data_IF_841414011133
#
_entry.id   IF_841414011133
#
_cell.length_a   1.000
_cell.length_b   1.000
_cell.length_c   1.000
_cell.angle_alpha   90.00
_cell.angle_beta   90.00
_cell.angle_gamma   90.00
#
_symmetry.space_group_name_H-M   'P 1'
#
loop_
_entity.id
_entity.type
_entity.pdbx_description
1 polymer ?
#
# COMPACT_ATOMS: atom_id res chain seq x y z
N UNK A 1 27.03 27.16 -75.68
CA UNK A 1 26.89 25.39 -75.84
C UNK A 1 27.74 24.68 -74.69
N UNK A 2 26.60 25.20 -73.63
CA UNK A 2 27.65 24.66 -71.74
C UNK A 2 26.86 23.39 -72.00
N UNK A 3 26.93 22.03 -71.61
CA UNK A 3 26.67 20.94 -71.16
C UNK A 3 26.44 20.85 -69.72
N UNK A 4 25.03 21.42 -69.20
CA UNK A 4 25.69 20.61 -67.07
C UNK A 4 25.27 19.55 -67.15
N UNK A 5 26.00 18.40 -66.28
CA UNK A 5 25.83 17.39 -66.29
C UNK A 5 25.48 17.18 -64.72
N UNK A 6 23.77 16.97 -64.49
CA UNK A 6 23.23 16.42 -63.00
C UNK A 6 24.63 15.36 -62.43
N UNK A 7 24.78 15.86 -61.21
CA UNK A 7 25.12 14.34 -60.45
C UNK A 7 23.90 14.10 -59.74
N UNK A 8 23.08 13.19 -58.99
CA UNK A 8 21.80 12.33 -58.07
C UNK A 8 22.68 12.15 -56.92
N UNK A 9 22.88 12.80 -55.91
CA UNK A 9 23.04 12.04 -54.66
C UNK A 9 22.47 11.22 -53.59
N UNK A 10 22.75 9.92 -53.77
CA UNK A 10 21.82 9.26 -52.85
C UNK A 10 21.91 9.42 -51.50
N UNK A 11 21.58 10.21 -50.69
CA UNK A 11 21.62 10.20 -49.07
C UNK A 11 20.79 8.94 -48.79
N UNK A 12 21.83 7.80 -47.94
CA UNK A 12 21.51 6.73 -47.00
C UNK A 12 21.43 6.89 -46.24
N UNK A 13 20.02 7.23 -45.60
CA UNK A 13 19.45 7.39 -44.59
C UNK A 13 19.79 5.91 -43.38
N UNK A 14 20.58 6.24 -42.51
CA UNK A 14 21.34 5.49 -41.34
C UNK A 14 20.46 5.44 -40.36
N UNK A 15 19.32 4.23 -40.20
CA UNK A 15 18.33 4.64 -38.47
C UNK A 15 19.45 4.51 -37.33
N UNK A 16 19.35 5.25 -36.59
CA UNK A 16 19.93 4.85 -35.18
C UNK A 16 19.07 4.45 -34.55
N UNK A 17 18.92 3.35 -34.52
CA UNK A 17 17.90 2.60 -32.87
C UNK A 17 18.65 2.92 -31.85
N UNK A 18 17.72 3.84 -31.26
CA UNK A 18 18.16 4.60 -29.93
C UNK A 18 17.99 3.23 -28.70
N UNK A 19 19.06 2.06 -29.03
CA UNK A 19 19.07 1.14 -27.80
C UNK A 19 18.87 2.26 -26.45
N UNK A 20 17.53 1.72 -25.78
CA UNK A 20 17.08 2.29 -24.22
C UNK A 20 18.37 1.20 -23.42
N UNK A 21 19.36 2.21 -23.12
CA UNK A 21 19.80 1.69 -22.12
C UNK A 21 19.38 1.57 -20.64
N UNK A 22 18.80 0.08 -19.91
CA UNK A 22 18.51 -0.11 -18.52
C UNK A 22 19.73 0.41 -17.80
N UNK A 23 19.61 1.34 -17.55
CA UNK A 23 20.26 1.83 -16.12
C UNK A 23 20.03 0.63 -14.87
N UNK A 24 20.73 -0.39 -14.66
CA UNK A 24 20.53 -0.99 -13.66
C UNK A 24 21.60 0.12 -12.43
N UNK A 25 20.79 0.11 -11.62
CA UNK A 25 21.01 0.09 -10.73
C UNK A 25 22.11 -0.28 -9.87
N UNK A 26 22.58 0.09 -8.78
CA UNK A 26 23.78 -0.62 -7.86
C UNK A 26 22.88 -1.57 -6.79
N UNK A 27 23.56 -2.56 -7.31
CA UNK A 27 22.39 -4.28 -6.59
C UNK A 27 22.76 -4.32 -4.86
N UNK A 28 21.85 -4.13 -4.24
CA UNK A 28 22.02 -4.34 -2.95
C UNK A 28 22.43 -5.60 -2.51
N UNK A 29 23.42 -5.60 -1.62
CA UNK A 29 23.93 -6.79 -1.15
C UNK A 29 22.87 -7.59 -0.22
N UNK A 30 22.59 -8.77 -0.76
CA UNK A 30 21.62 -9.63 0.00
C UNK A 30 20.03 -10.06 -0.64
N UNK A 31 19.69 -8.87 -1.52
CA UNK A 31 18.42 -9.36 -2.30
C UNK A 31 18.35 -10.14 -2.65
N UNK A 32 17.18 -11.60 -3.12
CA UNK A 32 17.05 -12.12 -4.02
C UNK A 32 17.22 -11.88 -5.14
N UNK A 33 17.96 -12.88 -6.31
CA UNK A 33 18.38 -12.36 -7.72
C UNK A 33 17.23 -11.87 -8.77
N UNK A 34 15.96 -11.80 -7.96
CA UNK A 34 14.47 -11.72 -9.28
C UNK A 34 13.90 -10.53 -8.25
N UNK A 35 14.26 -9.32 -7.66
CA UNK A 35 13.92 -8.41 -7.37
C UNK A 35 13.62 -7.19 -8.37
N UNK A 36 12.42 -6.65 -8.97
CA UNK A 36 12.59 -5.72 -9.69
C UNK A 36 12.40 -4.41 -9.44
N UNK A 37 13.07 -3.40 -9.38
CA UNK A 37 12.90 -2.12 -9.22
C UNK A 37 11.49 -1.24 -9.87
N UNK A 38 10.75 -1.01 -8.71
CA UNK A 38 9.31 -0.58 -9.26
C UNK A 38 9.25 0.56 -10.06
N UNK A 39 10.09 1.80 -9.06
CA UNK A 39 10.26 3.21 -9.53
C UNK A 39 11.41 3.76 -9.15
N UNK A 40 12.00 4.93 -9.27
CA UNK A 40 12.96 5.91 -8.60
C UNK A 40 12.47 7.41 -8.35
N UNK A 41 12.79 7.49 -7.32
CA UNK A 41 12.29 8.94 -7.08
C UNK A 41 13.26 10.32 -8.02
N UNK A 42 12.77 11.47 -8.83
CA UNK A 42 13.30 12.05 -9.29
C UNK A 42 13.67 13.47 -8.60
N UNK A 43 13.19 13.99 -7.31
CA UNK A 43 12.77 15.15 -6.67
C UNK A 43 14.05 15.16 -5.42
N UNK A 44 14.37 16.61 -6.05
CA UNK A 44 15.50 17.35 -5.43
C UNK A 44 15.29 18.35 -4.69
N UNK A 45 13.87 18.89 -4.77
CA UNK A 45 13.61 20.12 -3.42
C UNK A 45 13.63 19.94 -2.53
N UNK A 46 14.24 21.29 -1.40
CA UNK A 46 14.13 21.26 -0.65
C UNK A 46 13.19 20.89 0.40
N UNK A 47 13.64 20.28 1.61
CA UNK A 47 12.59 19.98 3.02
C UNK A 47 12.21 18.76 2.77
N UNK A 48 12.64 17.81 1.49
CA UNK A 48 12.18 16.61 1.60
C UNK A 48 13.82 15.76 1.76
N UNK A 49 13.51 14.15 1.68
CA UNK A 49 14.63 13.73 1.77
C UNK A 49 14.69 13.01 0.13
N UNK A 50 16.09 12.78 -0.43
CA UNK A 50 15.51 13.00 -2.27
C UNK A 50 16.29 11.24 -1.87
N UNK A 51 16.06 10.83 -3.55
CA UNK A 51 16.21 9.09 -3.43
C UNK A 51 15.33 8.55 -2.20
N UNK A 52 13.70 8.97 -1.99
CA UNK A 52 13.30 8.26 -1.10
C UNK A 52 11.86 7.93 -1.40
N UNK A 53 11.48 6.49 -1.74
CA UNK A 53 10.43 6.26 -2.00
C UNK A 53 9.60 5.14 -0.43
N UNK A 54 8.42 5.42 -0.36
CA UNK A 54 7.92 4.72 0.84
C UNK A 54 6.52 4.45 0.59
N UNK A 55 5.58 4.00 1.63
CA UNK A 55 4.26 3.49 2.23
C UNK A 55 3.83 3.31 0.05
N UNK A 56 3.74 1.97 -0.47
CA UNK A 56 3.67 1.58 -1.50
C UNK A 56 1.89 0.53 -1.17
N UNK A 57 1.37 0.63 -2.17
CA UNK A 57 -0.04 -0.03 -2.63
C UNK A 57 -0.35 -0.34 -3.69
N UNK A 58 -0.21 -1.71 -4.05
CA UNK A 58 -0.78 -2.25 -5.14
C UNK A 58 -2.21 -2.61 -5.48
N UNK A 59 -2.79 -2.71 -6.96
CA UNK A 59 -3.76 -3.36 -7.39
C UNK A 59 -3.76 -4.53 -8.88
N UNK A 60 -4.34 -5.57 -8.67
CA UNK A 60 -4.57 -5.78 -10.00
C UNK A 60 -5.38 -5.98 -10.88
N UNK A 61 -5.61 -6.05 -11.69
CA UNK A 61 -6.53 -6.66 -12.59
C UNK A 61 -6.36 -7.19 -13.86
N UNK A 62 -6.68 -8.02 -14.26
CA UNK A 62 -6.55 -9.18 -15.68
C UNK A 62 -4.96 -9.68 -15.45
N UNK A 63 -4.11 -8.89 -16.17
CA UNK A 63 -2.65 -9.36 -16.37
C UNK A 63 -2.13 -7.95 -16.04
N UNK A 64 -2.63 -6.82 -15.18
CA UNK A 64 -2.41 -5.64 -15.47
C UNK A 64 -1.93 -5.43 -13.41
N UNK A 65 -0.58 -4.88 -13.39
CA UNK A 65 -0.43 -4.92 -11.96
C UNK A 65 0.15 -3.12 -11.79
N UNK A 66 -0.87 -2.34 -10.87
CA UNK A 66 -0.83 -0.63 -10.84
C UNK A 66 -0.12 -0.85 -9.92
N UNK A 67 1.00 0.03 -9.01
CA UNK A 67 1.81 0.57 -7.66
C UNK A 67 1.68 2.10 -7.69
N UNK A 68 1.32 2.36 -6.47
CA UNK A 68 1.16 3.47 -6.20
C UNK A 68 2.01 4.43 -5.06
N UNK A 69 2.82 5.20 -4.86
CA UNK A 69 3.78 5.05 -3.49
C UNK A 69 3.92 6.97 -3.39
N UNK A 70 4.73 7.11 -2.16
CA UNK A 70 5.26 8.75 -2.18
C UNK A 70 6.51 8.50 -2.51
N UNK A 71 6.72 9.65 -3.22
CA UNK A 71 7.89 9.90 -3.69
C UNK A 71 8.72 11.10 -2.90
N UNK A 72 9.96 11.33 -2.61
CA UNK A 72 10.59 12.43 -1.59
C UNK A 72 9.32 12.97 -0.41
N UNK A 73 9.69 11.63 0.69
CA UNK A 73 9.15 11.50 1.98
C UNK A 73 10.20 13.06 2.61
N UNK A 74 9.38 13.87 3.18
CA UNK A 74 9.63 14.65 4.37
C UNK A 74 9.62 14.53 5.68
N UNK A 75 10.22 14.97 6.51
CA UNK A 75 10.49 14.92 7.88
C UNK A 75 9.13 14.79 8.99
N UNK A 76 8.33 16.20 8.41
CA UNK A 76 7.33 16.69 8.68
C UNK A 76 5.63 15.64 8.51
N UNK A 77 5.39 15.71 6.90
CA UNK A 77 3.94 15.15 6.66
C UNK A 77 4.40 15.18 4.95
N UNK A 78 4.07 14.42 4.40
CA UNK A 78 4.12 13.61 3.08
C UNK A 78 5.41 13.60 2.14
N UNK A 79 4.98 13.83 1.34
CA UNK A 79 5.78 13.68 0.14
C UNK A 79 6.03 14.90 -1.17
N UNK A 80 6.97 14.79 -1.67
CA UNK A 80 7.10 15.62 -3.13
C UNK A 80 5.76 15.50 -4.13
N UNK A 81 5.88 14.31 -4.16
CA UNK A 81 4.86 14.31 -4.87
C UNK A 81 4.38 12.35 -4.52
N UNK A 82 3.24 11.79 -5.31
CA UNK A 82 2.98 10.43 -5.08
C UNK A 82 2.84 10.43 -6.58
N UNK A 83 4.03 9.11 -6.49
CA UNK A 83 4.38 8.09 -7.88
C UNK A 83 3.48 7.05 -8.08
N UNK A 84 3.58 6.81 -9.43
CA UNK A 84 2.94 5.22 -9.56
C UNK A 84 3.51 4.66 -11.05
N UNK A 85 3.28 3.21 -10.81
CA UNK A 85 3.73 2.50 -11.54
C UNK A 85 3.11 1.40 -12.49
N UNK A 86 3.37 0.79 -13.49
CA UNK A 86 2.56 0.02 -14.25
C UNK A 86 3.36 -1.25 -14.66
N UNK A 87 2.55 -2.42 -14.42
CA UNK A 87 3.33 -3.67 -15.24
C UNK A 87 2.34 -4.53 -15.68
N UNK A 88 2.34 -4.84 -16.97
CA UNK A 88 1.99 -5.54 -17.70
C UNK A 88 2.38 -7.07 -17.59
N UNK A 89 3.49 -7.53 -16.58
CA UNK A 89 4.11 -8.90 -17.08
C UNK A 89 3.82 -9.48 -15.67
N UNK A 90 3.49 -9.08 -14.70
CA UNK A 90 2.63 -9.69 -13.51
C UNK A 90 4.70 -9.27 -12.61
N UNK A 91 4.22 -8.15 -13.01
CA UNK A 91 5.86 -7.43 -12.21
C UNK A 91 7.07 -7.86 -12.13
N UNK A 92 7.19 -8.15 -13.53
CA UNK A 92 8.79 -8.40 -14.21
C UNK A 92 9.40 -7.23 -14.59
N UNK A 93 8.73 -6.44 -15.19
CA UNK A 93 9.15 -4.97 -15.48
C UNK A 93 7.82 -4.01 -15.41
N UNK A 94 8.58 -3.19 -15.02
CA UNK A 94 7.54 -1.26 -14.84
C UNK A 94 8.00 -0.68 -15.46
N UNK A 95 6.95 0.32 -15.76
CA UNK A 95 7.01 1.94 -16.57
C UNK A 95 5.98 3.19 -15.27
N UNK A 96 7.10 4.13 -15.10
CA UNK A 96 6.69 4.58 -13.94
C UNK A 96 6.52 6.31 -14.30
N UNK A 97 5.49 6.72 -13.52
CA UNK A 97 5.33 7.96 -13.67
C UNK A 97 5.15 8.56 -12.07
N UNK A 98 4.96 10.06 -12.65
CA UNK A 98 3.83 11.13 -10.80
C UNK A 98 2.69 11.96 -11.18
N UNK A 99 2.02 11.77 -10.44
CA UNK A 99 0.31 12.34 -10.45
C UNK A 99 0.96 13.90 -11.03
N UNK A 100 0.07 14.16 -11.68
CA UNK A 100 -0.05 15.86 -12.33
C UNK A 100 -1.23 16.25 -11.52
N UNK A 101 -0.43 17.68 -11.73
CA UNK A 101 -1.62 18.52 -11.17
C UNK A 101 -1.39 18.66 -9.46
N UNK A 102 -1.22 17.89 -8.95
CA UNK A 102 -1.26 17.70 -7.43
C UNK A 102 -0.50 18.01 -6.68
N UNK A 103 0.99 18.08 -6.30
CA UNK A 103 1.35 19.32 -5.72
C UNK A 103 2.23 20.47 -6.03
N UNK A 104 2.80 21.44 -5.47
CA UNK A 104 3.42 22.40 -6.26
C UNK A 104 5.09 22.07 -7.01
N UNK A 105 5.38 20.43 -6.60
CA UNK A 105 6.76 19.78 -7.19
C UNK A 105 5.58 18.77 -8.22
N UNK A 106 4.66 18.63 -8.31
CA UNK A 106 4.25 17.89 -9.76
C UNK A 106 4.54 18.52 -11.18
N UNK A 107 4.40 17.83 -12.52
CA UNK A 107 4.40 18.39 -13.55
C UNK A 107 3.12 18.26 -14.32
N UNK A 108 2.09 18.90 -14.84
CA UNK A 108 2.00 20.14 -14.62
C UNK A 108 1.97 20.09 -12.65
N UNK A 109 2.56 21.76 -12.34
CA UNK A 109 2.41 21.62 -10.66
C UNK A 109 0.57 22.28 -9.97
N UNK A 110 0.53 21.79 -9.43
CA UNK A 110 -0.96 21.92 -8.67
C UNK A 110 -0.51 22.28 -7.13
N UNK A 111 -1.82 22.24 -6.59
CA UNK A 111 -2.30 22.99 -5.51
C UNK A 111 -1.71 23.03 -4.13
N UNK A 112 -1.63 21.52 -3.78
CA UNK A 112 -0.71 21.10 -2.84
C UNK A 112 0.65 21.01 -2.37
N UNK A 113 1.07 21.34 -1.40
CA UNK A 113 2.44 21.44 -1.22
C UNK A 113 3.45 20.19 -1.07
N UNK A 114 2.40 19.06 -0.82
CA UNK A 114 2.89 17.77 -0.48
C UNK A 114 1.57 16.86 -0.46
N UNK A 115 2.25 15.42 -0.84
CA UNK A 115 0.70 14.51 -0.75
C UNK A 115 1.44 13.45 -0.13
N UNK A 116 0.27 12.70 0.38
CA UNK A 116 0.46 11.08 1.16
C UNK A 116 -0.59 9.91 0.73
N UNK A 117 -0.30 8.96 1.79
CA UNK A 117 -1.35 8.23 1.62
C UNK A 117 -1.70 7.84 0.49
N UNK A 118 -1.01 7.05 -0.63
CA UNK A 118 -1.65 6.57 -2.16
C UNK A 118 -2.14 5.24 -1.60
N UNK A 119 -3.12 4.96 -2.42
CA UNK A 119 -3.94 3.55 -2.00
C UNK A 119 -4.45 3.63 -3.96
N UNK A 120 -4.95 2.39 -4.49
CA UNK A 120 -5.04 2.16 -6.16
C UNK A 120 -5.89 1.01 -6.27
N UNK A 121 -7.05 1.58 -6.91
CA UNK A 121 -7.95 0.41 -7.32
C UNK A 121 -8.43 0.74 -8.78
N UNK A 122 -9.03 -0.67 -9.37
CA UNK A 122 -9.42 -0.69 -10.80
C UNK A 122 -10.91 -0.81 -10.70
N UNK A 123 -11.70 0.14 -11.27
CA UNK A 123 -12.81 -0.13 -11.83
C UNK A 123 -13.61 -0.70 -13.29
N UNK A 124 -13.74 -2.35 -12.81
CA UNK A 124 -13.92 -2.01 -14.16
C UNK A 124 -14.84 -2.53 -15.28
N UNK A 125 -16.19 -1.55 -14.54
CA UNK A 125 -17.34 -1.64 -15.20
C UNK A 125 -17.08 -0.34 -16.24
N UNK A 126 -16.04 0.69 -15.73
CA UNK A 126 -15.76 2.00 -16.49
C UNK A 126 -14.58 1.77 -17.30
N UNK A 127 -13.68 0.83 -16.92
CA UNK A 127 -12.26 0.66 -17.53
C UNK A 127 -11.36 1.50 -16.96
N UNK A 128 -11.35 1.59 -15.73
CA UNK A 128 -10.40 3.31 -15.07
C UNK A 128 -9.97 2.72 -13.92
N UNK A 129 -8.31 3.25 -13.61
CA UNK A 129 -7.60 2.82 -12.34
C UNK A 129 -7.59 4.15 -12.16
N UNK A 130 -8.01 4.33 -10.76
CA UNK A 130 -8.05 5.35 -9.33
C UNK A 130 -7.06 5.37 -8.31
N UNK A 131 -6.18 6.28 -8.48
CA UNK A 131 -5.37 6.75 -7.57
C UNK A 131 -5.38 7.44 -6.42
N UNK A 132 -6.09 6.95 -5.24
CA UNK A 132 -6.24 7.87 -3.90
C UNK A 132 -5.36 8.66 -2.94
N UNK A 133 -5.49 9.45 -2.86
CA UNK A 133 -3.95 10.39 -1.85
C UNK A 133 -4.48 11.23 -0.98
N UNK A 134 -4.10 11.60 -0.51
CA UNK A 134 -4.31 12.72 0.64
C UNK A 134 -3.20 14.03 -0.04
N UNK A 135 -3.51 15.11 -0.34
CA UNK A 135 -3.37 16.35 -1.10
C UNK A 135 -3.25 17.45 0.48
N UNK A 136 -1.91 17.60 0.66
CA UNK A 136 -1.79 18.73 2.07
C UNK A 136 -1.44 19.75 1.42
N UNK A 137 -2.08 20.86 1.88
CA UNK A 137 -1.63 22.56 1.53
C UNK A 137 -0.82 22.85 2.65
N UNK A 138 -0.62 22.26 3.76
CA UNK A 138 0.77 22.85 4.36
C UNK A 138 1.11 22.07 5.53
N UNK A 139 2.68 22.32 5.71
CA UNK A 139 3.15 21.32 6.68
C UNK A 139 3.89 22.20 7.66
N UNK A 140 3.71 21.84 9.43
CA UNK A 140 3.67 20.88 10.00
C UNK A 140 2.03 20.66 10.33
N UNK A 141 1.42 21.29 10.22
CA UNK A 141 -0.32 20.62 10.13
C UNK A 141 -0.83 20.21 8.97
N UNK A 142 -0.93 18.97 9.13
CA UNK A 142 -0.70 17.84 7.79
C UNK A 142 -2.04 17.39 8.29
N UNK A 143 -3.51 18.18 7.55
CA UNK A 143 -4.83 17.34 7.28
C UNK A 143 -5.15 17.82 6.22
N UNK A 144 -5.70 17.36 4.82
CA UNK A 144 -5.51 17.28 3.26
C UNK A 144 -6.80 16.87 3.05
N UNK A 145 -6.80 17.50 1.59
CA UNK A 145 -8.16 17.14 0.75
C UNK A 145 -7.88 15.56 0.12
N UNK A 146 -9.01 14.63 0.31
CA UNK A 146 -9.04 13.24 -0.21
C UNK A 146 -9.05 13.77 -1.99
N UNK A 147 -8.39 13.26 -2.65
CA UNK A 147 -8.47 13.63 -3.95
C UNK A 147 -8.47 11.80 -4.61
N UNK A 148 -8.57 11.71 -5.70
CA UNK A 148 -8.38 10.49 -6.67
C UNK A 148 -8.09 11.26 -7.87
N UNK A 149 -6.73 10.82 -8.74
CA UNK A 149 -6.50 10.65 -10.10
C UNK A 149 -7.22 9.32 -11.06
N UNK A 150 -7.40 9.71 -11.96
CA UNK A 150 -8.08 8.62 -12.87
C UNK A 150 -7.25 8.59 -14.00
N UNK A 151 -6.74 7.06 -14.51
CA UNK A 151 -6.30 6.30 -15.94
C UNK A 151 -7.26 5.80 -16.53
N UNK A 152 -7.60 5.95 -17.61
CA UNK A 152 -8.53 5.41 -19.03
C UNK A 152 -7.31 4.74 -19.39
N UNK A 153 -6.10 4.59 -19.98
CA UNK A 153 -5.19 4.03 -20.58
C UNK A 153 -4.31 2.93 -20.11
N UNK A 154 -5.13 2.50 -19.16
CA UNK A 154 -3.92 0.92 -18.60
C UNK A 154 -3.41 1.47 -18.12
N UNK A 155 -3.52 2.72 -16.88
CA UNK A 155 -2.33 3.28 -15.74
C UNK A 155 -1.08 3.67 -16.76
N UNK A 156 -1.28 4.07 -17.85
CA UNK A 156 0.02 4.73 -19.02
C UNK A 156 0.25 6.00 -18.50
N UNK A 157 -1.17 6.66 -18.42
CA UNK A 157 -0.80 8.32 -17.70
C UNK A 157 -2.40 8.59 -17.03
N UNK A 158 -1.67 9.26 -15.71
CA UNK A 158 -2.91 9.58 -14.84
C UNK A 158 -3.44 11.13 -15.07
N UNK A 159 -5.04 11.67 -14.75
CA UNK A 159 -5.34 13.07 -15.28
C UNK A 159 -4.77 14.11 -13.89
N UNK A 160 -5.85 15.01 -13.73
CA UNK A 160 -5.26 15.81 -12.99
C UNK A 160 -6.73 15.59 -11.86
N UNK A 161 -6.33 15.49 -10.31
CA UNK A 161 -6.87 15.12 -9.24
C UNK A 161 -8.46 15.56 -9.65
N UNK A 162 -9.41 14.48 -9.06
CA UNK A 162 -10.48 14.50 -8.72
C UNK A 162 -10.60 14.90 -7.38
N UNK A 163 -11.35 16.41 -6.71
CA UNK A 163 -11.67 16.27 -5.16
C UNK A 163 -12.76 15.47 -4.73
N UNK A 164 -12.64 14.08 -3.53
CA UNK A 164 -13.61 13.26 -3.48
C UNK A 164 -14.02 14.34 -2.41
N UNK A 165 -13.24 14.95 -1.16
CA UNK A 165 -13.42 15.69 -0.03
C UNK A 165 -12.08 16.99 0.49
N UNK A 166 -12.62 18.20 -0.03
CA UNK A 166 -11.83 19.21 0.22
C UNK A 166 -11.84 19.19 1.96
N UNK A 167 -10.71 19.56 2.93
CA UNK A 167 -10.64 20.29 3.88
C UNK A 167 -11.24 20.69 4.54
N UNK A 168 -12.41 20.54 5.56
CA UNK A 168 -12.79 22.03 6.27
C UNK A 168 -12.29 22.60 7.33
N UNK A 169 -11.95 23.48 7.83
CA UNK A 169 -11.39 23.81 8.67
C UNK A 169 -11.60 23.13 10.42
N UNK A 170 -10.63 22.67 10.93
CA UNK A 170 -10.94 22.22 12.35
C UNK A 170 -10.72 20.59 12.17
N UNK A 171 -10.51 20.02 10.41
CA UNK A 171 -10.29 18.79 10.34
C UNK A 171 -8.83 18.14 9.89
N UNK A 172 -8.92 17.13 10.04
CA UNK A 172 -7.54 16.36 9.52
C UNK A 172 -7.59 15.01 9.03
N UNK A 173 -7.79 14.87 8.38
CA UNK A 173 -7.87 13.96 7.24
C UNK A 173 -7.04 13.17 7.26
N UNK A 174 -6.42 11.38 7.27
CA UNK A 174 -5.17 11.01 7.30
C UNK A 174 -5.97 9.92 6.98
N UNK A 175 -5.42 8.13 6.69
CA UNK A 175 -5.42 6.92 6.38
C UNK A 175 -6.65 6.45 5.31
N UNK A 176 -6.33 7.44 3.92
CA UNK A 176 -7.41 7.19 3.66
C UNK A 176 -6.98 6.03 2.52
N UNK A 177 -8.27 4.99 2.35
CA UNK A 177 -8.43 4.24 1.33
C UNK A 177 -9.28 3.81 0.09
N UNK A 178 -9.04 3.01 -0.99
CA UNK A 178 -9.91 3.06 -2.20
C UNK A 178 -10.30 1.44 -2.31
N UNK A 179 -11.35 1.14 -2.70
CA UNK A 179 -11.69 0.12 -3.40
C UNK A 179 -12.85 -0.21 -4.27
N UNK A 180 -13.17 -1.19 -5.49
CA UNK A 180 -14.42 -1.31 -6.06
C UNK A 180 -14.84 -2.14 -6.62
N UNK A 181 -16.05 -2.75 -6.61
CA UNK A 181 -16.81 -3.58 -7.01
C UNK A 181 -16.47 -3.62 -8.34
N UNK A 182 -15.70 -5.01 -8.25
CA UNK A 182 -15.50 -5.57 -9.90
C UNK A 182 -16.22 -7.04 -10.00
N UNK A 183 -17.14 -7.10 -9.16
CA UNK A 183 -18.09 -8.57 -9.07
C UNK A 183 -18.94 -8.12 -10.29
N UNK A 184 -18.88 -8.98 -11.20
CA UNK A 184 -19.75 -8.53 -12.79
C UNK A 184 -21.24 -8.69 -12.16
N UNK A 185 -22.01 -9.44 -11.18
CA UNK A 185 -23.06 -9.84 -10.77
C UNK A 185 -23.63 -9.14 -9.26
N UNK A 186 -23.05 -8.26 -9.16
CA UNK A 186 -22.61 -7.89 -7.81
C UNK A 186 -24.07 -6.50 -8.21
N UNK A 187 -25.15 -6.10 -7.59
CA UNK A 187 -26.07 -4.88 -8.17
C UNK A 187 -25.11 -3.34 -7.90
N UNK A 188 -23.66 -3.37 -7.42
CA UNK A 188 -23.41 -2.29 -7.36
C UNK A 188 -21.79 -2.34 -7.78
N UNK A 189 -21.61 -3.66 -8.91
CA UNK A 189 -20.94 -3.20 -9.86
C UNK A 189 -20.32 -2.40 -10.75
N UNK A 190 -19.04 -1.52 -10.43
CA UNK A 190 -18.58 -0.86 -10.53
C UNK A 190 -18.87 1.08 -9.21
N UNK A 191 -19.59 0.22 -8.73
CA UNK A 191 -19.53 1.60 -7.06
C UNK A 191 -17.90 1.51 -6.69
N UNK A 192 -17.04 2.21 -6.89
CA UNK A 192 -16.02 2.58 -6.01
C UNK A 192 -16.61 3.26 -4.37
N UNK A 193 -15.82 2.94 -3.60
CA UNK A 193 -15.80 3.75 -2.18
C UNK A 193 -14.28 3.87 -1.68
N UNK A 194 -14.30 5.44 -1.10
CA UNK A 194 -12.83 5.82 -0.70
C UNK A 194 -13.84 6.28 0.62
N UNK A 195 -12.17 5.60 1.53
CA UNK A 195 -12.43 5.68 2.97
C UNK A 195 -11.50 6.92 3.21
N UNK A 196 -11.98 7.71 5.02
CA UNK A 196 -11.00 8.42 5.09
C UNK A 196 -10.84 8.49 6.67
N UNK A 197 -10.28 8.88 7.77
CA UNK A 197 -10.47 9.06 9.31
C UNK A 197 -9.96 10.68 9.34
N UNK A 198 -10.80 10.94 10.16
CA UNK A 198 -10.90 12.31 10.83
C UNK A 198 -10.06 12.81 12.24
N UNK A 199 -8.99 13.33 12.11
CA UNK A 199 -8.37 13.11 13.75
C UNK A 199 -8.63 14.17 14.50
N UNK A 200 -9.01 15.43 14.10
CA UNK A 200 -9.68 16.46 14.65
C UNK A 200 -11.00 16.04 15.55
N UNK A 201 -11.86 15.06 15.01
CA UNK A 201 -13.00 14.53 15.34
C UNK A 201 -13.10 13.58 16.20
N UNK A 202 -12.07 12.93 16.66
CA UNK A 202 -11.96 11.39 17.42
C UNK A 202 -12.38 10.79 16.34
N UNK A 203 -11.01 10.39 15.20
CA UNK A 203 -10.97 9.65 14.73
C UNK A 203 -12.23 9.57 13.98
N UNK A 204 -13.04 9.65 13.80
CA UNK A 204 -14.45 9.52 12.96
C UNK A 204 -13.93 9.18 11.05
N UNK A 205 -14.10 7.72 11.26
CA UNK A 205 -13.84 7.60 9.70
C UNK A 205 -15.89 8.12 9.00
N UNK A 206 -15.13 8.51 7.44
CA UNK A 206 -15.60 8.94 6.60
C UNK A 206 -16.12 8.00 5.19
N UNK A 207 -16.84 7.88 4.44
CA UNK A 207 -16.79 7.04 3.87
C UNK A 207 -17.72 7.82 2.40
N UNK A 208 -17.18 7.31 1.20
CA UNK A 208 -18.03 8.10 -0.15
C UNK A 208 -17.92 7.45 -1.28
N UNK A 209 -19.13 7.17 -1.63
CA UNK A 209 -19.12 6.29 -3.16
C UNK A 209 -19.27 7.41 -4.21
N UNK A 210 -18.26 6.62 -5.46
CA UNK A 210 -18.67 6.72 -6.81
C UNK A 210 -19.31 5.88 -7.77
N UNK A 211 -19.88 6.35 -8.50
CA UNK A 211 -20.86 5.48 -9.56
C UNK A 211 -20.35 5.34 -10.95
N UNK A 212 -19.82 6.64 -11.31
CA UNK A 212 -19.13 6.85 -12.62
C UNK A 212 -17.92 6.89 -13.09
N UNK A 213 -17.02 6.04 -11.87
CA UNK A 213 -15.75 5.52 -12.22
C UNK A 213 -14.55 6.92 -11.91
N UNK A 214 -15.26 7.46 -10.45
CA UNK A 214 -14.27 8.68 -9.77
C UNK A 214 -14.35 9.73 -10.53
N UNK A 215 -15.60 10.15 -11.87
CA UNK A 215 -16.00 11.71 -11.81
C UNK A 215 -16.51 12.12 -10.82
N UNK A 216 -17.65 11.34 -9.86
CA UNK A 216 -18.10 12.23 -9.32
C UNK A 216 -18.23 11.23 -8.05
N UNK A 217 -18.21 12.28 -6.54
CA UNK A 217 -18.43 11.23 -5.16
C UNK A 217 -19.52 11.60 -4.38
N UNK A 218 -20.47 10.85 -3.95
CA UNK A 218 -21.41 11.08 -3.03
C UNK A 218 -20.96 11.87 -1.89
N UNK A 219 -22.04 13.10 -0.92
CA UNK A 219 -21.57 13.65 0.35
C UNK A 219 -21.04 12.16 1.14
N UNK A 220 -19.84 12.39 1.78
CA UNK A 220 -19.39 11.61 2.95
C UNK A 220 -20.11 11.25 3.55
N UNK A 221 -20.72 9.72 4.00
CA UNK A 221 -21.64 9.24 5.34
C UNK A 221 -20.16 8.72 6.36
N UNK A 222 -20.50 9.53 7.15
CA UNK A 222 -19.98 8.80 8.79
C UNK A 222 -20.39 7.62 9.37
N UNK A 223 -20.33 6.83 9.69
CA UNK A 223 -20.75 5.57 10.65
C UNK A 223 -21.07 5.73 12.10
N UNK A 224 -22.11 5.87 12.62
CA UNK A 224 -22.78 5.95 13.77
C UNK A 224 -21.20 5.12 14.52
N UNK A 225 -20.89 5.79 15.85
CA UNK A 225 -19.99 5.40 16.82
C UNK A 225 -18.73 5.37 16.23
N UNK A 226 -18.00 5.51 14.90
CA UNK A 226 -17.29 5.01 14.33
C UNK A 226 -16.04 5.88 14.59
N UNK A 227 -15.10 5.52 15.42
CA UNK A 227 -13.34 5.76 15.92
C UNK A 227 -12.76 4.72 16.16
N UNK A 228 -11.58 5.35 14.18
CA UNK A 228 -10.91 4.22 14.18
C UNK A 228 -10.07 5.10 13.19
N UNK A 229 -8.56 4.45 13.19
CA UNK A 229 -7.45 5.07 12.14
C UNK A 229 -7.24 4.22 11.29
N UNK A 230 -7.80 4.55 10.26
CA UNK A 230 -7.60 3.56 9.05
C UNK A 230 -8.02 2.30 8.71
N UNK A 231 -7.69 1.41 7.70
CA UNK A 231 -8.47 0.21 7.87
C UNK A 231 -8.51 -0.31 5.93
N UNK A 232 -8.45 -1.24 5.91
CA UNK A 232 -8.73 -1.98 4.37
C UNK A 232 -10.16 -2.18 3.88
N UNK A 233 -11.00 -1.77 3.57
CA UNK A 233 -12.50 -1.74 2.69
C UNK A 233 -12.09 -3.15 2.03
N UNK A 234 -12.85 -4.04 2.11
CA UNK A 234 -13.17 -5.12 0.89
C UNK A 234 -14.61 -5.25 0.24
N UNK A 235 -14.84 -5.81 -0.55
CA UNK A 235 -16.18 -5.86 -1.39
C UNK A 235 -16.40 -7.72 -1.29
N UNK A 236 -17.68 -8.37 -1.16
CA UNK A 236 -17.71 -9.63 -0.65
C UNK A 236 -18.62 -10.07 -2.35
N UNK A 237 -18.88 -11.01 -3.18
CA UNK A 237 -18.99 -11.26 -4.67
C UNK A 237 -21.02 -10.64 -4.35
N UNK A 238 -21.36 -10.47 -3.28
CA UNK A 238 -22.69 -9.71 -3.46
C UNK A 238 -22.76 -8.38 -3.07
N UNK A 239 -21.58 -7.92 -3.28
CA UNK A 239 -21.73 -6.27 -3.04
C UNK A 239 -21.56 -5.60 -2.19
N UNK A 240 -21.44 -6.39 -0.68
CA UNK A 240 -21.40 -6.01 0.71
C UNK A 240 -20.19 -5.68 0.43
N UNK A 241 -20.03 -4.65 1.30
CA UNK A 241 -19.11 -3.63 1.52
C UNK A 241 -18.41 -4.18 2.95
N UNK A 242 -16.93 -4.82 3.37
CA UNK A 242 -16.63 -4.54 4.61
C UNK A 242 -15.54 -3.73 4.80
N UNK A 243 -15.64 -3.07 6.10
CA UNK A 243 -14.57 -2.29 6.35
C UNK A 243 -14.08 -2.47 7.73
N UNK A 244 -12.60 -3.19 7.85
CA UNK A 244 -12.08 -3.50 9.16
C UNK A 244 -10.96 -1.98 9.18
N UNK A 245 -11.01 -1.76 10.72
CA UNK A 245 -10.16 -0.56 11.19
C UNK A 245 -9.75 -0.69 12.58
N UNK A 246 -8.46 -0.17 12.85
CA UNK A 246 -7.75 -0.10 13.88
C UNK A 246 -8.60 0.84 14.97
N UNK A 247 -8.22 0.48 16.26
CA UNK A 247 -8.93 1.06 17.41
C UNK A 247 -7.93 1.82 17.61
N UNK A 248 -8.13 3.07 18.36
CA UNK A 248 -7.38 4.16 18.93
C UNK A 248 -8.48 4.61 19.71
N UNK A 249 -7.40 4.44 20.68
CA UNK A 249 -7.92 5.48 22.52
C UNK A 249 -9.78 5.32 22.74
N UNK A 250 -10.46 4.62 21.67
CA UNK A 250 -12.31 4.74 22.11
C UNK A 250 -12.10 3.11 22.47
N UNK A 251 -11.77 1.97 21.72
CA UNK A 251 -12.31 0.88 21.54
C UNK A 251 -10.89 -0.16 21.84
N UNK A 252 -11.20 -1.26 22.50
CA UNK A 252 -9.74 -2.57 23.30
C UNK A 252 -9.70 -3.12 21.54
N UNK A 253 -10.35 -2.90 20.82
CA UNK A 253 -10.17 -3.91 19.83
C UNK A 253 -10.36 -3.76 18.30
N UNK A 254 -10.16 -4.59 16.82
CA UNK A 254 -10.58 -3.76 15.74
C UNK A 254 -12.03 -3.84 15.78
N UNK A 255 -12.59 -3.08 14.77
CA UNK A 255 -14.29 -2.97 14.62
C UNK A 255 -14.18 -3.02 13.05
N UNK A 256 -15.61 -3.58 12.68
CA UNK A 256 -15.90 -3.58 11.94
C UNK A 256 -17.01 -2.68 11.40
N UNK A 257 -17.45 -2.11 9.59
CA UNK A 257 -18.70 -1.79 9.58
C UNK A 257 -18.86 -2.57 8.41
N UNK A 258 -20.39 -1.95 7.86
CA UNK A 258 -20.96 -3.08 6.66
C UNK A 258 -22.05 -1.90 5.96
N UNK A 259 -21.66 -1.74 4.94
CA UNK A 259 -22.92 -1.47 3.96
C UNK A 259 -23.23 -2.99 3.28
N UNK A 260 -24.61 -2.73 2.71
CA UNK A 260 -25.27 -3.64 1.71
C UNK A 260 -26.22 -3.12 1.21
N UNK A 261 -26.04 -1.49 0.76
CA UNK A 261 -26.97 -0.68 -0.08
C UNK A 261 -26.32 0.17 -1.25
N UNK A 262 -24.70 -0.44 -1.26
CA UNK A 262 -23.80 0.30 -2.16
C UNK A 262 -23.41 1.68 -1.65
N UNK A 263 -22.75 1.56 -0.16
CA UNK A 263 -22.19 2.81 0.70
C UNK A 263 -23.17 3.45 0.96
N UNK A 264 -24.59 3.78 0.92
CA UNK A 264 -25.59 4.63 1.21
C UNK A 264 -26.00 4.80 2.69
N UNK A 265 -25.56 3.63 3.24
CA UNK A 265 -25.79 3.41 4.69
C UNK A 265 -24.63 2.21 5.25
N UNK A 266 -24.20 2.81 6.37
CA UNK A 266 -23.14 1.79 6.93
C UNK A 266 -23.82 0.99 8.76
N UNK A 267 -23.69 0.05 8.50
CA UNK A 267 -23.99 -0.29 9.94
C UNK A 267 -22.35 -1.17 10.70
N UNK A 268 -22.64 -0.98 12.19
CA UNK A 268 -21.81 -1.51 13.33
C UNK A 268 -21.84 -0.36 14.06
N UNK A 269 -20.45 -0.42 15.07
CA UNK A 269 -19.33 -0.90 14.62
C UNK A 269 -20.02 -2.74 15.58
N UNK A 270 -19.53 -3.75 14.71
CA UNK A 270 -19.10 -5.12 14.78
C UNK A 270 -17.90 -5.64 16.30
N UNK A 271 -17.78 -5.98 16.53
CA UNK A 271 -16.14 -6.75 17.42
C UNK A 271 -15.71 -7.38 16.53
N UNK A 272 -14.42 -7.04 16.33
CA UNK A 272 -13.19 -7.66 15.82
C UNK A 272 -12.63 -8.54 16.82
N UNK A 273 -11.91 -9.78 16.80
CA UNK A 273 -10.70 -9.96 17.93
C UNK A 273 -9.76 -8.94 18.12
N UNK A 274 -9.90 -8.96 19.50
CA UNK A 274 -8.56 -7.96 20.39
C UNK A 274 -7.59 -7.91 20.00
N UNK A 275 -6.59 -7.15 19.74
CA UNK A 275 -5.60 -7.14 19.46
C UNK A 275 -4.36 -7.15 21.13
N UNK A 276 -2.86 -7.56 20.47
CA UNK A 276 -2.59 -8.19 21.92
C UNK A 276 -1.24 -8.36 20.94
N UNK A 277 -0.66 -6.77 20.52
CA UNK A 277 0.32 -6.51 19.84
C UNK A 277 1.20 -5.03 20.41
N UNK A 278 2.66 -5.22 19.89
CA UNK A 278 3.39 -3.44 20.28
C UNK A 278 3.91 -3.40 19.31
N UNK A 279 4.38 -2.37 19.35
CA UNK A 279 5.37 -1.03 18.69
C UNK A 279 6.86 -1.98 18.30
N UNK A 280 7.67 -1.87 17.46
CA UNK A 280 8.83 -2.60 17.42
C UNK A 280 10.18 -1.76 17.78
N UNK A 281 11.18 -2.21 17.83
CA UNK A 281 12.33 -1.78 18.11
C UNK A 281 12.96 -0.76 17.46
N UNK A 282 14.24 -0.27 17.24
CA UNK A 282 14.74 0.07 16.17
C UNK A 282 14.45 1.78 15.91
N UNK A 283 13.53 2.23 16.41
CA UNK A 283 13.06 3.45 16.72
C UNK A 283 12.22 4.07 15.16
N UNK A 284 11.79 2.57 14.59
CA UNK A 284 10.60 2.15 13.58
C UNK A 284 9.40 2.72 13.32
N UNK A 285 8.96 3.43 12.91
CA UNK A 285 7.35 4.05 12.89
C UNK A 285 6.58 2.43 12.36
N UNK A 286 5.63 2.08 13.28
CA UNK A 286 5.01 0.77 12.48
C UNK A 286 3.66 0.95 13.54
N UNK A 287 2.52 0.94 13.28
CA UNK A 287 1.30 0.90 13.36
C UNK A 287 1.07 -0.78 13.17
N UNK A 288 -0.39 -0.70 13.71
CA UNK A 288 -0.66 -2.14 13.80
C UNK A 288 -2.20 -2.26 12.67
N UNK A 289 -1.81 -1.93 11.70
CA UNK A 289 -3.18 -2.01 10.98
C UNK A 289 -3.25 -3.18 10.44
N UNK A 290 -4.81 -3.32 10.30
CA UNK A 290 -5.76 -4.68 9.89
C UNK A 290 -4.93 -4.68 8.19
N UNK A 291 -4.44 -5.92 7.48
CA UNK A 291 -4.50 -6.03 6.19
C UNK A 291 -5.66 -6.58 6.12
N UNK A 292 -6.90 -6.45 5.09
CA UNK A 292 -7.83 -7.38 4.77
C UNK A 292 -8.02 -7.92 2.99
N UNK A 293 -8.35 -8.61 2.59
CA UNK A 293 -8.63 -9.15 1.00
C UNK A 293 -10.19 -10.51 1.49
N UNK A 294 -10.72 -10.76 -0.02
CA UNK A 294 -11.47 -11.75 -0.03
C UNK A 294 -11.33 -12.84 -0.87
N UNK A 295 -11.71 -14.02 -0.71
CA UNK A 295 -11.92 -15.04 -1.88
C UNK A 295 -12.88 -14.99 -2.38
N UNK A 296 -13.07 -15.64 -3.95
CA UNK A 296 -14.10 -15.47 -4.30
C UNK A 296 -15.26 -16.58 -3.99
N UNK A 297 -15.10 -16.78 -3.30
CA UNK A 297 -16.48 -17.11 -2.19
C UNK A 297 -17.21 -16.69 -1.24
N UNK A 298 -16.32 -15.18 -0.85
CA UNK A 298 -17.00 -14.11 -0.05
C UNK A 298 -16.56 -14.65 1.44
N UNK A 299 -15.23 -15.10 1.65
CA UNK A 299 -14.55 -15.25 3.00
C UNK A 299 -13.48 -14.23 3.11
N UNK A 300 -13.50 -12.75 3.95
CA UNK A 300 -12.89 -11.95 4.39
C UNK A 300 -11.23 -12.97 4.79
N UNK A 301 -10.14 -12.54 4.78
CA UNK A 301 -9.06 -13.24 5.90
C UNK A 301 -8.52 -11.46 6.15
N UNK A 302 -8.29 -11.80 7.50
CA UNK A 302 -7.55 -9.79 7.70
C UNK A 302 -6.60 -10.43 8.59
N UNK A 303 -5.28 -9.98 8.49
CA UNK A 303 -3.77 -10.05 9.65
C UNK A 303 -3.52 -8.82 9.90
N UNK A 304 -2.72 -9.42 11.35
CA UNK A 304 -2.18 -8.31 11.83
C UNK A 304 -1.13 -8.59 12.53
N UNK A 305 -0.20 -7.52 13.18
CA UNK A 305 0.86 -8.12 13.76
C UNK A 305 0.23 -8.46 15.57
N UNK A 306 0.73 -8.94 16.55
CA UNK A 306 0.12 -9.89 17.61
C UNK A 306 0.74 -10.55 18.16
N UNK A 307 1.14 -10.76 19.73
CA UNK A 307 2.26 -11.38 20.25
C UNK A 307 1.50 -12.83 21.21
N UNK A 308 0.27 -12.66 21.13
CA UNK A 308 -1.01 -13.50 22.02
C UNK A 308 -0.58 -15.01 21.87
N UNK A 309 0.55 -15.65 20.69
CA UNK A 309 1.33 -16.92 20.28
C UNK A 309 2.37 -17.36 21.19
N UNK A 310 3.15 -16.20 21.40
CA UNK A 310 4.68 -15.88 22.01
C UNK A 310 4.46 -16.75 23.16
N UNK A 311 5.57 -17.97 23.23
CA UNK A 311 6.01 -18.11 24.57
C UNK A 311 7.04 -17.05 25.25
N UNK A 312 6.19 -16.86 26.94
CA UNK A 312 7.16 -15.78 27.61
C UNK A 312 7.16 -16.46 28.69
N UNK A 313 8.33 -16.37 29.47
CA UNK A 313 8.94 -16.27 30.66
C UNK A 313 7.70 -15.58 31.84
N UNK A 314 7.37 -16.67 32.68
CA UNK A 314 6.58 -16.18 34.17
C UNK A 314 7.17 -14.24 34.14
N UNK A 315 6.10 -13.65 34.26
CA UNK A 315 6.19 -12.21 34.50
C UNK A 315 6.82 -11.28 33.52
N UNK A 316 7.34 -12.05 32.43
CA UNK A 316 7.46 -11.32 31.34
C UNK A 316 6.19 -10.75 30.00
N UNK A 317 6.19 -10.02 29.43
CA UNK A 317 5.48 -8.70 28.68
C UNK A 317 5.87 -9.37 27.19
N UNK A 318 4.78 -9.12 26.21
CA UNK A 318 5.01 -9.30 25.14
C UNK A 318 5.83 -8.65 24.28
N UNK A 319 7.34 -9.18 23.87
CA UNK A 319 8.57 -8.69 23.05
C UNK A 319 8.58 -8.62 21.89
N UNK A 320 7.71 -9.42 21.57
CA UNK A 320 8.16 -9.61 20.11
C UNK A 320 6.71 -10.27 19.49
N UNK A 321 6.45 -9.83 18.43
CA UNK A 321 4.85 -10.14 17.54
C UNK A 321 5.13 -10.91 16.52
N UNK A 322 3.89 -11.90 16.21
CA UNK A 322 3.76 -13.07 15.22
C UNK A 322 2.80 -12.14 14.42
N UNK A 323 2.58 -12.64 12.97
CA UNK A 323 1.49 -12.44 12.12
C UNK A 323 0.49 -13.77 12.40
N UNK A 324 -0.58 -13.01 12.38
CA UNK A 324 -1.59 -14.02 13.13
C UNK A 324 -2.98 -13.47 11.95
N UNK A 325 -4.20 -14.02 11.68
CA UNK A 325 -5.12 -14.22 10.92
C UNK A 325 -6.85 -14.37 11.67
N UNK A 326 -7.07 -14.16 11.54
CA UNK A 326 -9.23 -14.19 11.47
C UNK A 326 -9.50 -14.13 9.90
N UNK A 327 -10.58 -14.66 10.11
CA UNK A 327 -11.54 -14.41 8.72
C UNK A 327 -13.38 -14.46 9.02
N UNK A 328 -14.19 -13.84 8.22
CA UNK A 328 -15.05 -13.83 8.50
C UNK A 328 -16.14 -14.02 6.94
N UNK A 329 -17.28 -14.19 7.04
CA UNK A 329 -18.15 -14.50 5.54
C UNK A 329 -18.90 -13.08 5.60
N UNK A 330 -19.36 -12.67 6.66
CA UNK A 330 -19.94 -11.36 6.59
C UNK A 330 -20.11 -10.42 6.91
N UNK A 331 -18.88 -10.13 7.85
CA UNK A 331 -17.92 -8.50 8.37
C UNK A 331 -18.55 -8.39 9.91
N UNK A 332 -19.22 -9.78 10.28
CA UNK A 332 -20.22 -9.42 11.50
C UNK A 332 -19.52 -10.50 12.64
N UNK A 333 -19.39 -11.51 12.08
CA UNK A 333 -19.02 -12.54 12.86
C UNK A 333 -17.40 -13.29 12.50
N UNK A 334 -16.74 -13.28 13.49
CA UNK A 334 -14.98 -13.58 12.97
C UNK A 334 -14.53 -14.67 14.02
N UNK A 335 -13.76 -15.31 12.99
CA UNK A 335 -13.13 -16.62 13.46
C UNK A 335 -12.20 -16.12 14.90
N UNK A 336 -11.95 -17.62 15.56
CA UNK A 336 -10.88 -17.51 16.70
C UNK A 336 -9.35 -17.19 15.79
N UNK A 337 -8.67 -16.18 16.03
CA UNK A 337 -7.34 -15.60 15.88
C UNK A 337 -6.01 -17.21 16.02
N UNK A 338 -6.30 -17.50 14.77
CA UNK A 338 -4.82 -18.09 14.21
C UNK A 338 -3.71 -17.43 13.78
N UNK A 339 -2.39 -18.10 14.43
CA UNK A 339 -1.19 -18.00 13.79
C UNK A 339 -0.73 -18.45 12.88
N UNK A 340 -0.13 -17.62 12.17
CA UNK A 340 0.40 -18.10 10.46
C UNK A 340 1.97 -18.40 11.39
N UNK A 341 2.22 -19.90 11.03
CA UNK A 341 3.53 -20.58 11.53
C UNK A 341 4.71 -20.13 10.97
N UNK A 342 5.16 -18.97 11.04
CA UNK A 342 6.19 -18.68 10.33
C UNK A 342 7.58 -19.04 10.87
N UNK A 343 7.46 -19.34 12.06
CA UNK A 343 8.76 -19.66 13.04
C UNK A 343 8.12 -20.50 14.34
N UNK A 344 9.48 -20.89 15.27
CA UNK A 344 8.77 -21.30 16.17
C UNK A 344 8.37 -20.11 17.28
N UNK A 345 7.59 -21.09 18.44
CA UNK A 345 7.12 -19.76 19.39
C UNK A 345 7.68 -19.11 20.26
N UNK A 346 9.16 -19.78 20.48
CA UNK A 346 9.90 -19.47 21.36
C UNK A 346 10.66 -18.61 20.49
N UNK A 347 10.84 -18.56 19.07
CA UNK A 347 11.65 -17.78 17.90
C UNK A 347 11.75 -16.06 18.73
N UNK A 348 12.98 -15.15 18.78
CA UNK A 348 13.54 -14.10 19.19
C UNK A 348 13.01 -13.60 18.07
N UNK A 349 12.40 -13.77 16.81
CA UNK A 349 11.90 -13.18 15.44
C UNK A 349 11.01 -12.04 15.69
N UNK A 350 10.57 -10.78 15.45
CA UNK A 350 9.63 -9.72 15.65
C UNK A 350 8.77 -9.36 13.96
N UNK A 351 7.85 -10.00 14.04
CA UNK A 351 6.96 -9.91 12.87
C UNK A 351 6.03 -9.16 12.84
N UNK A 352 6.21 -8.20 11.83
CA UNK A 352 5.32 -7.02 11.78
C UNK A 352 4.66 -6.19 10.12
N UNK A 353 3.36 -5.30 10.44
CA UNK A 353 3.07 -4.47 9.41
C UNK A 353 3.32 -5.81 8.42
N UNK A 354 1.94 -6.44 8.55
CA UNK A 354 1.88 -7.80 7.44
C UNK A 354 0.95 -7.05 6.01
N UNK A 355 0.89 -7.17 5.10
CA UNK A 355 -0.15 -7.48 4.19
C UNK A 355 -0.28 -8.84 3.21
N UNK A 356 -1.86 -8.68 3.19
CA UNK A 356 -2.44 -9.90 2.52
C UNK A 356 -2.86 -9.45 0.91
N UNK A 357 -2.95 -10.85 0.19
CA UNK A 357 -3.96 -10.60 -1.27
C UNK A 357 -4.62 -12.22 -0.69
N UNK A 358 -5.63 -12.46 -1.40
CA UNK A 358 -6.55 -13.39 -1.90
C UNK A 358 -6.37 -13.41 -3.04
N UNK A 359 -6.05 -14.87 -3.60
CA UNK A 359 -6.08 -14.90 -5.37
C UNK A 359 -8.41 -14.90 -5.67
N UNK A 360 -8.95 -13.94 -6.11
CA UNK A 360 -9.97 -14.09 -6.58
C UNK A 360 -10.50 -15.03 -7.28
N UNK A 361 -10.01 -15.93 -8.06
CA UNK A 361 -10.13 -16.97 -8.70
C UNK A 361 -10.02 -18.37 -7.90
N UNK A 362 -9.86 -18.36 -6.67
CA UNK A 362 -10.02 -19.35 -5.53
C UNK A 362 -10.79 -19.19 -4.36
N UNK A 363 -11.04 -20.46 -3.76
CA UNK A 363 -12.02 -20.14 -2.31
C UNK A 363 -11.87 -20.94 -1.34
N UNK A 364 -11.96 -20.74 -0.21
CA UNK A 364 -12.22 -22.03 0.87
C UNK A 364 -11.42 -22.63 1.26
N UNK A 365 -11.52 -23.57 1.15
CA UNK A 365 -9.99 -25.05 1.74
C UNK A 365 -9.31 -24.81 0.57
N UNK A 366 -9.42 -24.42 -0.90
CA UNK A 366 -8.47 -24.07 -1.73
C UNK A 366 -7.83 -22.87 -1.88
N UNK A 367 -8.18 -21.71 -1.24
CA UNK A 367 -8.09 -20.23 -1.44
C UNK A 367 -6.57 -20.49 -1.30
N UNK A 368 -6.24 -19.76 -2.70
CA UNK A 368 -4.58 -18.98 -2.42
C UNK A 368 -4.53 -17.68 -2.02
N UNK A 369 -3.91 -17.71 -0.71
CA UNK A 369 -3.69 -16.76 0.32
C UNK A 369 -1.70 -16.48 0.40
N UNK A 370 -1.15 -14.91 -0.01
CA UNK A 370 -0.09 -14.57 0.09
C UNK A 370 -0.07 -13.11 0.77
N UNK A 371 0.90 -13.21 2.12
CA UNK A 371 1.09 -12.67 3.58
C UNK A 371 2.48 -12.26 2.96
N UNK A 372 2.96 -10.78 2.93
CA UNK A 372 4.01 -10.02 2.45
C UNK A 372 4.08 -9.44 3.98
N UNK A 373 5.30 -9.69 4.75
CA UNK A 373 5.39 -9.10 6.07
C UNK A 373 6.70 -8.47 5.88
N UNK A 374 7.00 -7.27 7.41
CA UNK A 374 8.81 -7.15 7.77
C UNK A 374 9.37 -7.85 8.99
N UNK A 375 10.27 -8.12 8.87
CA UNK A 375 10.92 -8.60 10.29
C UNK A 375 12.00 -8.51 11.05
N UNK A 376 12.60 -8.26 12.06
CA UNK A 376 13.20 -7.92 12.49
C UNK A 376 13.99 -9.86 13.03
N UNK A 377 15.35 -10.26 12.87
CA UNK A 377 15.71 -11.52 13.19
C UNK A 377 15.91 -11.88 14.06
N UNK A 378 16.33 -10.54 14.85
CA UNK A 378 16.61 -10.04 16.32
C UNK A 378 15.56 -8.93 16.96
N UNK A 379 14.67 -9.51 17.90
CA UNK A 379 13.57 -8.35 18.49
C UNK A 379 14.52 -7.67 19.24
N UNK A 380 15.36 -8.22 20.32
CA UNK A 380 16.32 -7.26 21.40
C UNK A 380 17.29 -6.45 20.30
N UNK A 381 16.86 -5.67 19.52
CA UNK A 381 17.72 -4.61 18.75
C UNK A 381 17.72 -3.22 19.21
N UNK A 382 18.66 -2.15 18.57
CA UNK A 382 18.64 -0.76 18.71
C UNK A 382 18.68 0.28 17.20
N UNK A 383 18.50 1.10 17.18
CA UNK A 383 18.64 2.12 15.75
C UNK A 383 19.55 1.14 15.04
N UNK A 384 20.60 1.26 15.47
CA UNK A 384 22.01 0.99 15.18
C UNK A 384 22.51 -0.85 14.50
N UNK A 385 21.59 -1.37 15.42
CA UNK A 385 21.46 -3.02 15.32
C UNK A 385 20.33 -3.33 14.37
N UNK A 386 19.47 -2.78 14.90
CA UNK A 386 17.99 -3.26 14.04
C UNK A 386 18.23 -3.79 12.55
N UNK A 387 18.41 -4.76 11.93
CA UNK A 387 18.28 -5.33 10.63
C UNK A 387 17.58 -5.77 9.78
N UNK A 388 16.49 -5.16 9.60
CA UNK A 388 15.28 -5.36 8.88
C UNK A 388 15.16 -6.07 7.49
N UNK A 389 14.44 -7.34 7.33
CA UNK A 389 14.11 -8.27 6.08
C UNK A 389 12.52 -8.34 5.55
N UNK A 390 12.13 -8.39 4.57
CA UNK A 390 10.79 -8.92 4.30
C UNK A 390 10.68 -10.55 3.72
N UNK A 391 9.72 -11.13 4.72
CA UNK A 391 9.20 -11.95 4.33
C UNK A 391 8.14 -12.16 4.02
N UNK A 392 7.71 -13.93 3.22
CA UNK A 392 6.76 -13.91 3.04
C UNK A 392 6.05 -15.41 3.20
N UNK A 393 5.25 -15.54 3.39
CA UNK A 393 4.02 -16.61 3.75
C UNK A 393 2.75 -16.95 2.69
N UNK A 394 3.10 -18.30 2.02
CA UNK A 394 1.98 -18.02 1.25
C UNK A 394 1.61 -19.87 1.64
N UNK A 395 0.29 -19.99 0.90
CA UNK A 395 -1.07 -21.06 1.41
C UNK A 395 -1.77 -21.34 -0.13
N UNK A 396 -2.25 -22.76 -0.15
CA UNK A 396 -2.83 -22.86 -1.14
C UNK A 396 -4.07 -23.67 -0.69
N UNK A 397 -4.21 -23.73 0.65
CA UNK A 397 -5.24 -24.65 1.24
C UNK A 397 -5.97 -23.83 2.06
N UNK A 398 -6.11 -22.90 2.02
CA UNK A 398 -7.44 -21.51 2.72
C UNK A 398 -6.47 -21.32 3.83
N UNK A 399 -5.41 -21.56 4.18
CA UNK A 399 -4.47 -20.76 5.49
C UNK A 399 -3.92 -22.34 6.18
N UNK A 400 -4.57 -23.56 6.05
CA UNK A 400 -4.02 -24.52 6.66
C UNK A 400 -2.87 -24.92 6.86
N UNK A 401 -2.13 -25.19 5.70
CA UNK A 401 -0.43 -24.80 5.54
C UNK A 401 0.09 -23.79 4.92
N UNK A 402 1.61 -23.55 4.55
CA UNK A 402 2.06 -22.15 4.81
C UNK A 402 3.42 -22.53 4.55
N UNK A 403 3.99 -22.14 3.39
CA UNK A 403 5.42 -22.15 2.23
C UNK A 403 5.97 -20.67 2.99
N UNK A 404 7.03 -20.39 3.48
CA UNK A 404 7.53 -19.53 4.04
C UNK A 404 8.79 -18.92 3.52
N UNK A 405 9.37 -17.98 3.01
CA UNK A 405 10.40 -17.46 2.12
C UNK A 405 10.91 -15.69 2.69
N UNK A 406 12.48 -15.50 3.06
CA UNK A 406 12.96 -14.27 2.46
C UNK A 406 12.46 -13.48 1.03
N UNK A 407 12.58 -12.41 0.91
CA UNK A 407 12.49 -11.91 -0.16
C UNK A 407 13.33 -10.95 0.04
N UNK A 408 13.95 -10.13 0.41
CA UNK A 408 14.47 -9.39 0.83
C UNK A 408 15.21 -9.05 2.54
N UNK A 409 16.70 -8.37 2.01
CA UNK A 409 17.06 -7.48 3.44
C UNK A 409 18.84 -8.61 3.72
N UNK A 410 19.33 -8.05 4.79
CA UNK A 410 18.81 -7.00 5.80
C UNK A 410 19.16 -5.67 5.00
N UNK A 411 17.99 -5.06 5.80
CA UNK A 411 18.13 -3.70 5.70
C UNK A 411 19.01 -2.69 6.95
N UNK A 412 19.58 -2.07 7.46
CA UNK A 412 19.84 -1.30 8.76
C UNK A 412 18.05 -0.38 8.31
N UNK A 413 17.99 -0.05 9.69
CA UNK A 413 16.38 0.67 10.00
C UNK A 413 16.95 2.18 9.94
N UNK A 414 18.66 2.35 10.13
CA UNK A 414 18.44 4.04 9.99
C UNK A 414 18.65 4.44 8.77
N UNK A 415 19.01 3.39 8.07
CA UNK A 415 19.08 3.99 6.26
C UNK A 415 17.98 4.12 5.72
N UNK A 416 16.53 3.89 6.53
CA UNK A 416 15.28 4.61 5.78
C UNK A 416 14.85 6.23 6.74
N UNK A 417 14.08 7.24 6.30
CA UNK A 417 13.65 8.44 5.81
C UNK A 417 13.22 8.38 7.38
N UNK A 418 13.85 9.20 8.42
CA UNK A 418 13.44 9.89 9.14
C UNK A 418 12.29 10.59 9.78
N UNK A 419 11.25 9.96 10.22
CA UNK A 419 9.87 11.24 10.26
C UNK A 419 9.76 11.72 11.86
N UNK A 420 8.74 12.70 12.22
CA UNK A 420 8.62 12.90 13.79
C UNK A 420 7.64 12.09 14.34
N UNK A 421 7.73 10.80 13.49
CA UNK A 421 7.49 9.32 14.55
C UNK A 421 8.30 8.51 14.09
N UNK A 422 9.67 8.40 13.73
CA UNK A 422 10.19 7.43 13.75
C UNK A 422 11.21 7.04 12.16
N UNK A 423 12.10 6.35 11.93
CA UNK A 423 12.10 6.07 10.64
C UNK A 423 10.95 5.22 9.97
N UNK A 424 10.74 5.50 8.64
CA UNK A 424 9.44 5.33 8.02
C UNK A 424 9.88 4.07 6.54
N UNK A 425 9.23 3.53 6.46
CA UNK A 425 9.24 2.32 5.69
C UNK A 425 7.71 2.67 4.83
N UNK A 426 6.51 2.62 5.60
CA UNK A 426 5.07 3.02 5.10
C UNK A 426 4.17 2.30 6.76
N UNK A 427 3.30 3.10 6.60
CA UNK A 427 2.10 2.74 7.56
C UNK A 427 1.13 0.85 7.07
N UNK A 428 1.91 1.01 5.99
CA UNK A 428 1.19 -0.27 5.45
C UNK A 428 1.96 -0.45 3.79
N UNK A 429 2.00 -1.50 3.21
CA UNK A 429 2.24 -1.72 1.47
C UNK A 429 1.33 -3.03 1.47
N UNK A 430 1.89 -3.44 0.21
CA UNK A 430 0.41 -4.62 -0.17
C UNK A 430 1.13 -5.71 -1.27
N UNK A 431 0.33 -6.90 -1.41
CA UNK A 431 0.86 -7.95 -1.99
C UNK A 431 -0.85 -7.64 -3.13
N UNK A 432 -0.56 -8.00 -4.74
CA UNK A 432 -1.71 -8.80 -5.26
C UNK A 432 -1.40 -9.43 -5.96
N UNK A 433 -2.26 -10.28 -6.64
CA UNK A 433 -2.27 -10.99 -7.40
C UNK A 433 -2.87 -11.24 -8.70
N UNK A 434 -2.08 -11.94 -9.77
CA UNK A 434 -2.02 -11.68 -11.45
C UNK A 434 -1.54 -13.03 -11.87
N UNK A 435 -2.72 -13.63 -12.79
CA UNK A 435 -2.01 -14.65 -13.16
C UNK A 435 -1.92 -15.79 -12.31
N UNK A 436 -2.71 -16.28 -11.06
CA UNK A 436 -2.57 -17.24 -10.04
C UNK A 436 -0.56 -16.78 -9.54
N UNK A 437 -0.20 -15.77 -9.86
CA UNK A 437 0.88 -15.61 -8.79
C UNK A 437 0.95 -14.62 -7.99
N UNK A 438 1.63 -14.34 -7.14
CA UNK A 438 1.65 -13.20 -6.14
C UNK A 438 2.70 -11.99 -6.77
N UNK A 439 2.36 -11.10 -6.26
CA UNK A 439 3.18 -9.70 -6.74
C UNK A 439 3.28 -8.72 -5.48
N UNK A 440 4.08 -9.23 -4.44
CA UNK A 440 4.49 -8.45 -3.45
C UNK A 440 4.65 -6.77 -3.77
N UNK A 441 4.53 -5.69 -3.55
CA UNK A 441 5.24 -4.72 -3.50
C UNK A 441 5.81 -4.05 -2.25
N UNK A 442 6.72 -3.44 -2.07
CA UNK A 442 7.68 -2.99 -0.83
C UNK A 442 8.66 -2.04 -0.84
N UNK A 443 9.23 -1.62 0.30
CA UNK A 443 10.04 -0.98 0.13
C UNK A 443 11.78 -1.32 0.79
N UNK A 444 12.21 -1.31 -0.26
CA UNK A 444 14.03 -1.80 0.56
C UNK A 444 14.86 -0.32 0.36
N UNK A 445 16.03 -0.75 1.05
CA UNK A 445 17.25 0.52 0.85
C UNK A 445 18.72 -0.13 1.22
N UNK A 446 19.62 0.76 0.78
CA UNK A 446 20.93 0.27 1.02
C UNK A 446 21.42 1.74 2.14
N UNK A 447 22.59 1.45 2.31
CA UNK A 447 23.22 2.45 3.09
C UNK A 447 23.14 4.36 2.20
N UNK A 448 23.09 4.70 2.78
CA UNK A 448 22.66 6.45 2.33
C UNK A 448 22.62 7.17 3.60
N UNK A 449 22.63 8.96 2.78
CA UNK A 449 22.92 9.92 4.16
C UNK A 449 21.11 9.88 4.73
N UNK A 450 20.29 9.19 5.60
CA UNK A 450 19.11 9.66 5.79
C UNK A 450 19.19 9.90 7.11
N UNK A 451 19.59 11.35 7.14
CA UNK A 451 19.59 12.20 8.52
C UNK A 451 18.97 13.31 8.18
N UNK A 452 18.55 14.23 8.90
CA UNK A 452 17.38 15.36 9.69
C UNK A 452 18.65 16.62 9.10
N UNK A 453 19.37 16.26 7.84
CA UNK A 453 19.89 17.89 7.37
C UNK A 453 19.36 18.47 5.73
N UNK A 454 19.52 19.53 5.76
CA UNK A 454 18.99 19.99 4.61
C UNK A 454 18.62 19.74 3.69
N UNK A 455 20.05 18.67 3.14
CA UNK A 455 19.35 17.74 1.61
C UNK A 455 20.62 16.71 2.14
N UNK A 456 19.59 15.65 2.03
CA UNK A 456 20.16 14.17 2.45
C UNK A 456 19.62 13.35 1.49
N UNK A 457 20.38 12.63 0.98
CA UNK A 457 19.81 11.55 -0.39
C UNK A 457 19.72 10.24 0.29
N UNK A 458 19.07 9.70 0.67
CA UNK A 458 18.39 8.02 1.23
C UNK A 458 18.97 7.49 0.02
N UNK A 459 18.82 6.34 0.16
CA UNK A 459 18.71 5.10 -1.38
C UNK A 459 17.69 4.03 -1.00
N UNK A 460 16.81 4.66 -0.82
CA UNK A 460 15.19 4.09 -0.47
C UNK A 460 13.98 3.65 -1.69
N UNK A 461 14.02 2.67 -2.47
CA UNK A 461 12.99 3.13 -3.66
C UNK A 461 11.94 1.13 -3.14
N UNK A 462 10.69 1.06 -3.73
CA UNK A 462 10.01 0.40 -4.02
C UNK A 462 10.66 -0.45 -5.04
N UNK A 463 10.72 -2.04 -4.36
CA UNK A 463 10.88 -3.24 -5.06
C UNK A 463 9.46 -4.02 -5.06
N UNK A 464 9.51 -4.65 -6.08
CA UNK A 464 8.36 -5.91 -6.56
C UNK A 464 9.23 -7.67 -6.51
N UNK A 465 8.62 -8.65 -5.91
CA UNK A 465 8.67 -9.81 -6.54
C UNK A 465 8.05 -10.50 -7.66
N UNK A 466 7.93 -11.31 -7.96
CA UNK A 466 6.92 -12.42 -8.82
C UNK A 466 7.45 -13.60 -7.79
N UNK A 467 5.92 -14.31 -7.34
CA UNK A 467 5.86 -15.39 -7.34
C UNK A 467 4.62 -16.21 -7.30
N UNK A 468 5.80 -17.34 -8.02
CA UNK A 468 4.14 -18.34 -8.32
C UNK A 468 3.79 -18.90 -7.43
N UNK A 469 2.45 -19.32 -6.98
CA UNK A 469 1.92 -20.03 -6.04
C UNK A 469 1.95 -21.69 -6.53
N UNK A 470 2.62 -22.18 -6.27
CA UNK A 470 2.50 -23.66 -6.24
C UNK A 470 1.47 -24.66 -5.92
#
# INVERSE_FOLDING_TARGET
MVVLAATSSVMLLIGIDAIAASSSGPRAPGASSNLAVVSEDPYTNLGTYHRTQVEPDSSAFGSTVVSVFQSGRSYHCGASNIGWSVSHDAGATWTDGFLPSTTIHATPPGAWKRASDPAVAYDAKHGVWLAEAIGIPSCPFAGGDVFVSRSTDDAQTFGAPVTIRPQGPHQLFDKNWIVCDNTATSPYYGNCYASWDDGDHHLRLHMSTSSDGGLTWRKAIVPSGSCALGGTPVILPGGTVVFSTFPVDCTYGFQSWISTDGGATYSGPFDMPAIDGRGVHGKLRVWQFPSSDVDGGGTVYTVWADCRFRDFGPGEHCLHNDIVLSTSRDGRHWSHVMRIPIDPRSSSVDHFLPAIAVDPATSGASAHLAVVYYFYPNADCNLSTCDLSVGFASSVDGGRTWAIQQLAGPFRTSWFPLTTQGHMIGDYFSVSFVDGQAVPVFVVGTEGTCERKAVTSCNVWTASATIPMG
#
